data_IF_726005149271
#
_entry.id   IF_726005149271
#
_cell.length_a   1.000
_cell.length_b   1.000
_cell.length_c   1.000
_cell.angle_alpha   90.00
_cell.angle_beta   90.00
_cell.angle_gamma   90.00
#
_symmetry.space_group_name_H-M   'P 1'
#
loop_
_entity.id
_entity.type
_entity.pdbx_description
1 polymer ?
#
# COMPACT_ATOMS: atom_id res chain seq x y z
N UNK A 1 14.00 -21.99 48.29
CA UNK A 1 13.73 -22.27 46.58
C UNK A 1 14.60 -20.72 46.47
N UNK A 2 15.36 -20.71 45.87
CA UNK A 2 16.64 -19.18 45.95
C UNK A 2 15.56 -18.17 44.96
N UNK A 3 15.26 -17.07 45.25
CA UNK A 3 14.36 -16.25 44.38
C UNK A 3 15.64 -15.50 43.08
N UNK A 4 16.86 -16.09 42.84
CA UNK A 4 17.38 -15.64 41.85
C UNK A 4 16.90 -16.80 40.68
N UNK A 5 16.96 -18.55 41.11
CA UNK A 5 16.55 -19.11 40.10
C UNK A 5 15.50 -19.00 39.26
N UNK A 6 14.14 -18.53 40.01
CA UNK A 6 12.85 -18.11 39.79
C UNK A 6 13.16 -16.52 38.56
N UNK A 7 13.76 -15.47 38.60
CA UNK A 7 14.56 -14.53 38.18
C UNK A 7 14.75 -14.92 36.45
N UNK A 8 15.76 -16.36 36.87
CA UNK A 8 16.64 -16.77 35.46
C UNK A 8 15.37 -17.13 34.67
N UNK A 9 14.25 -18.21 35.43
CA UNK A 9 13.66 -18.92 35.21
C UNK A 9 12.81 -18.07 34.02
N UNK A 10 12.28 -17.34 34.37
CA UNK A 10 11.10 -16.22 34.01
C UNK A 10 12.15 -14.96 32.64
N UNK A 11 13.26 -14.96 32.61
CA UNK A 11 13.94 -14.41 32.02
C UNK A 11 14.40 -15.08 30.50
N UNK A 12 14.71 -16.96 30.65
CA UNK A 12 15.30 -17.56 29.24
C UNK A 12 13.55 -17.58 29.07
N UNK A 13 12.46 -18.31 29.53
CA UNK A 13 11.12 -18.40 29.32
C UNK A 13 10.51 -16.69 28.49
N UNK A 14 10.84 -15.79 28.77
CA UNK A 14 10.74 -14.44 27.68
C UNK A 14 11.35 -14.39 26.73
N UNK A 15 12.96 -15.16 26.40
CA UNK A 15 13.87 -15.07 25.73
C UNK A 15 13.40 -16.08 24.82
N UNK A 16 12.79 -17.29 24.88
CA UNK A 16 12.39 -18.25 24.17
C UNK A 16 10.98 -18.05 23.39
N UNK A 17 10.44 -17.55 24.32
CA UNK A 17 8.67 -16.45 23.51
C UNK A 17 9.29 -15.42 22.65
N UNK A 18 10.01 -14.63 22.75
CA UNK A 18 10.60 -13.95 21.63
C UNK A 18 11.16 -14.53 20.52
N UNK A 19 11.85 -15.23 20.41
CA UNK A 19 12.68 -16.27 19.39
C UNK A 19 11.52 -16.64 18.57
N UNK A 20 10.67 -17.11 19.11
CA UNK A 20 9.74 -18.06 18.42
C UNK A 20 8.53 -17.38 17.90
N UNK A 21 8.21 -16.09 18.63
CA UNK A 21 7.45 -14.53 17.56
C UNK A 21 8.39 -14.34 16.59
N UNK A 22 9.92 -14.06 16.38
CA UNK A 22 10.60 -13.56 15.26
C UNK A 22 10.46 -14.78 14.86
N UNK A 23 10.89 -16.10 14.72
CA UNK A 23 10.46 -17.25 13.73
C UNK A 23 9.46 -17.29 13.23
N UNK A 24 8.04 -16.98 13.79
CA UNK A 24 6.57 -17.47 13.71
C UNK A 24 6.68 -15.79 12.66
N UNK A 25 7.14 -14.40 12.67
CA UNK A 25 7.08 -13.74 11.72
C UNK A 25 7.88 -13.69 10.84
N UNK A 26 8.84 -14.25 10.45
CA UNK A 26 10.16 -14.03 9.51
C UNK A 26 9.05 -15.40 8.52
N UNK A 27 8.31 -16.54 9.08
CA UNK A 27 7.84 -17.49 8.28
C UNK A 27 6.78 -16.97 7.52
N UNK A 28 5.66 -16.11 8.41
CA UNK A 28 4.65 -15.58 7.89
C UNK A 28 4.68 -14.67 6.60
N UNK A 29 6.47 -13.59 6.88
CA UNK A 29 7.03 -12.36 5.83
C UNK A 29 7.15 -13.42 4.40
N UNK A 30 8.16 -14.09 4.73
CA UNK A 30 8.60 -15.22 3.81
C UNK A 30 7.17 -16.26 2.78
N UNK A 31 6.16 -16.13 3.73
CA UNK A 31 4.68 -17.06 2.84
C UNK A 31 4.47 -15.91 2.22
N UNK A 32 4.40 -14.65 2.40
CA UNK A 32 3.64 -13.88 1.56
C UNK A 32 4.17 -13.57 0.84
N UNK A 33 5.66 -13.02 0.76
CA UNK A 33 6.54 -12.83 -0.43
C UNK A 33 6.78 -13.88 -1.60
N UNK A 34 6.49 -15.24 -0.93
CA UNK A 34 6.01 -15.96 -2.23
C UNK A 34 5.27 -16.21 -2.73
N UNK A 35 4.10 -16.00 -2.36
CA UNK A 35 2.11 -15.41 -2.64
C UNK A 35 2.29 -14.23 -4.07
N UNK A 36 2.91 -13.28 -3.42
CA UNK A 36 3.29 -12.51 -4.26
C UNK A 36 4.16 -12.85 -5.61
N UNK A 37 5.07 -13.29 -5.27
CA UNK A 37 5.94 -13.46 -6.61
C UNK A 37 5.53 -14.72 -7.42
N UNK A 38 4.62 -15.09 -7.09
CA UNK A 38 3.55 -16.35 -7.74
C UNK A 38 2.29 -15.57 -8.55
N UNK A 39 1.91 -14.35 -7.64
CA UNK A 39 0.77 -13.29 -8.62
C UNK A 39 1.98 -12.76 -9.97
N UNK A 40 2.66 -12.43 -9.58
CA UNK A 40 3.35 -11.58 -10.25
C UNK A 40 4.01 -12.20 -11.89
N UNK A 41 4.69 -13.71 -11.31
CA UNK A 41 4.45 -14.50 -12.63
C UNK A 41 3.58 -14.72 -13.52
N UNK A 42 2.28 -15.19 -12.99
CA UNK A 42 1.04 -15.35 -13.28
C UNK A 42 0.06 -14.25 -14.00
N UNK A 43 0.63 -13.19 -13.83
CA UNK A 43 -0.09 -11.62 -14.31
C UNK A 43 1.07 -11.64 -15.37
N UNK A 44 2.29 -12.35 -15.38
CA UNK A 44 3.04 -11.99 -16.77
C UNK A 44 2.88 -13.04 -18.02
N UNK A 45 2.94 -14.44 -17.21
CA UNK A 45 2.18 -15.27 -18.27
C UNK A 45 1.11 -14.60 -19.37
N UNK A 46 0.20 -14.28 -18.19
CA UNK A 46 -0.75 -13.80 -19.08
C UNK A 46 -0.83 -12.55 -19.76
N UNK A 47 0.29 -11.78 -20.11
CA UNK A 47 0.79 -10.42 -20.47
C UNK A 47 -0.04 -9.03 -19.63
N UNK A 48 -0.42 -9.55 -18.58
CA UNK A 48 -0.85 -8.66 -17.35
C UNK A 48 0.23 -7.80 -16.56
N UNK A 49 -0.57 -6.34 -15.76
CA UNK A 49 1.07 -5.88 -15.18
C UNK A 49 0.54 -5.96 -13.83
N UNK A 50 1.27 -5.75 -12.87
CA UNK A 50 1.04 -5.59 -11.53
C UNK A 50 1.28 -4.22 -11.33
N UNK A 51 0.32 -3.45 -10.78
CA UNK A 51 0.10 -1.89 -10.78
C UNK A 51 0.18 -1.48 -9.25
N UNK A 52 1.40 -0.96 -8.66
CA UNK A 52 0.77 -0.28 -7.15
C UNK A 52 0.55 1.19 -7.50
N UNK A 53 -0.98 1.61 -7.08
CA UNK A 53 -1.28 2.94 -7.13
C UNK A 53 -1.70 3.70 -5.41
N UNK A 54 -0.58 4.71 -5.14
CA UNK A 54 -1.11 5.25 -3.88
C UNK A 54 -2.61 5.69 -4.30
N UNK A 55 -2.88 6.46 -2.29
CA UNK A 55 -4.22 6.95 -2.84
C UNK A 55 -4.06 8.30 -2.51
N UNK A 56 -4.55 8.57 -1.18
CA UNK A 56 -3.88 10.12 -1.10
C UNK A 56 -3.03 10.95 -1.77
N UNK A 57 -3.61 11.94 -2.90
CA UNK A 57 -3.18 12.42 -3.44
C UNK A 57 -3.18 12.38 -5.06
N UNK A 58 -3.43 10.94 -4.99
CA UNK A 58 -3.04 10.40 -6.49
C UNK A 58 -5.03 10.03 -6.96
N UNK A 59 -5.86 9.46 -6.60
CA UNK A 59 -6.73 8.82 -6.73
C UNK A 59 -7.68 9.34 -5.72
N UNK A 60 -7.35 10.65 -5.01
CA UNK A 60 -8.27 11.31 -3.90
C UNK A 60 -7.36 12.70 -3.76
N UNK A 61 -8.38 13.77 -3.06
CA UNK A 61 -7.34 14.95 -2.68
C UNK A 61 -6.60 14.51 -1.37
N UNK A 62 -5.28 15.15 -1.42
CA UNK A 62 -4.34 14.91 -0.58
C UNK A 62 -5.08 15.21 0.74
N UNK A 63 -4.40 14.65 1.73
CA UNK A 63 -4.60 14.43 3.27
C UNK A 63 -4.34 16.05 3.31
N UNK A 64 -5.16 16.93 4.50
CA UNK A 64 -4.54 18.36 4.49
C UNK A 64 -3.84 18.25 5.81
N UNK A 65 -2.69 18.41 5.68
CA UNK A 65 -1.72 18.56 7.21
C UNK A 65 -2.21 20.15 7.78
N UNK A 66 -3.22 20.41 8.35
CA UNK A 66 -3.37 21.36 9.52
C UNK A 66 -1.89 21.43 10.33
N UNK A 67 -1.19 22.76 10.71
CA UNK A 67 0.26 22.48 11.88
C UNK A 67 -0.55 22.54 13.29
N UNK A 68 -2.04 22.42 13.17
CA UNK A 68 -2.47 22.66 14.42
C UNK A 68 -3.10 21.22 14.52
N UNK A 69 -2.88 20.04 13.25
CA UNK A 69 -3.39 19.17 14.53
C UNK A 69 -2.48 18.11 14.08
N UNK A 70 -3.16 17.21 15.43
CA UNK A 70 -1.79 15.76 15.82
C UNK A 70 -1.55 15.23 15.07
N UNK A 71 -0.71 14.55 14.26
CA UNK A 71 0.03 13.24 13.65
C UNK A 71 -1.05 12.25 13.48
N UNK A 72 -2.26 11.93 14.85
CA UNK A 72 -2.55 11.08 14.78
C UNK A 72 -4.75 11.81 14.71
N UNK A 73 -4.37 12.71 14.07
CA UNK A 73 -5.77 13.55 13.67
C UNK A 73 -6.09 11.88 12.30
N UNK A 74 -7.24 11.30 12.52
CA UNK A 74 -7.81 10.34 11.55
C UNK A 74 -8.82 10.77 10.71
N UNK A 75 -8.90 11.87 11.19
CA UNK A 75 -9.90 12.65 10.39
C UNK A 75 -9.86 13.12 9.05
N UNK A 76 -8.35 13.43 8.77
CA UNK A 76 -8.10 14.00 7.20
C UNK A 76 -8.18 12.84 6.21
N UNK A 77 -7.99 11.63 6.42
CA UNK A 77 -8.22 11.22 5.22
C UNK A 77 -9.97 10.67 4.99
N UNK A 78 -10.56 10.65 5.63
CA UNK A 78 -11.72 10.56 5.92
C UNK A 78 -12.76 11.52 4.84
N UNK A 79 -12.10 12.19 5.02
CA UNK A 79 -12.51 13.88 4.41
C UNK A 79 -12.45 13.88 2.58
N UNK A 80 -11.06 13.29 2.57
CA UNK A 80 -10.89 13.16 0.94
C UNK A 80 -11.82 12.59 0.11
N UNK A 81 -11.40 14.19 -0.43
CA UNK A 81 -12.49 13.50 -2.02
C UNK A 81 -12.24 12.89 -3.54
N UNK A 82 -12.49 12.00 -3.58
CA UNK A 82 -12.12 10.98 -5.00
C UNK A 82 -12.17 12.12 -5.82
N UNK A 83 -10.83 11.74 -7.53
CA UNK A 83 -11.32 12.19 -8.04
C UNK A 83 -11.62 10.89 -9.16
N UNK A 84 -13.20 10.92 -9.73
CA UNK A 84 -13.97 9.99 -10.53
C UNK A 84 -13.27 10.00 -11.47
N UNK A 85 -12.41 10.84 -12.53
CA UNK A 85 -12.15 10.32 -13.64
C UNK A 85 -10.70 9.43 -13.58
N UNK A 86 -10.13 9.59 -12.48
CA UNK A 86 -8.89 8.69 -12.24
C UNK A 86 -9.07 7.45 -11.91
N UNK A 87 -10.20 6.96 -10.64
CA UNK A 87 -10.82 5.91 -10.62
C UNK A 87 -11.37 5.06 -11.21
N UNK A 88 -12.19 6.03 -12.52
CA UNK A 88 -12.31 5.19 -13.68
C UNK A 88 -11.63 4.64 -14.72
N UNK A 89 -10.60 5.02 -14.84
CA UNK A 89 -9.26 4.77 -15.51
C UNK A 89 -8.91 3.53 -14.89
N UNK A 90 -8.45 4.25 -13.44
CA UNK A 90 -7.51 2.59 -12.81
C UNK A 90 -8.71 1.76 -12.92
N UNK A 91 -9.74 1.45 -12.78
CA UNK A 91 -11.10 0.67 -12.75
C UNK A 91 -10.84 -0.17 -14.23
N UNK A 92 -10.82 0.07 -15.23
CA UNK A 92 -10.61 0.00 -16.59
C UNK A 92 -9.94 -0.66 -16.53
N UNK A 93 -8.20 -0.46 -15.96
CA UNK A 93 -7.15 -1.46 -15.93
C UNK A 93 -7.22 -2.42 -15.10
N UNK A 94 -8.17 -2.96 -14.10
CA UNK A 94 -8.43 -3.68 -13.49
C UNK A 94 -9.37 -4.68 -14.04
N UNK A 95 -10.50 -4.16 -15.15
CA UNK A 95 -11.39 -4.51 -15.89
C UNK A 95 -10.79 -5.29 -16.91
N UNK A 96 -9.68 -4.73 -17.33
CA UNK A 96 -8.43 -5.72 -18.40
C UNK A 96 -7.63 -6.46 -17.70
N UNK A 97 -8.02 -6.83 -16.74
CA UNK A 97 -6.73 -8.43 -15.62
C UNK A 97 -5.92 -7.61 -15.37
N UNK A 98 -5.41 -6.17 -15.35
CA UNK A 98 -4.29 -6.07 -14.94
C UNK A 98 -4.45 -6.16 -13.27
N UNK A 99 -3.18 -6.44 -12.20
CA UNK A 99 -3.10 -6.77 -10.70
C UNK A 99 -3.22 -5.37 -10.51
N UNK A 100 -4.35 -4.74 -9.52
CA UNK A 100 -4.18 -3.26 -8.87
C UNK A 100 -4.38 -3.65 -7.76
N UNK A 101 -2.75 -3.02 -6.91
CA UNK A 101 -2.61 -2.76 -5.38
C UNK A 101 -2.61 -1.48 -5.40
N UNK A 102 -4.05 -0.84 -4.34
CA UNK A 102 -3.40 0.15 -3.61
C UNK A 102 -2.52 0.10 -2.45
N UNK A 103 -1.59 1.51 -2.29
CA UNK A 103 -0.74 1.29 -1.16
C UNK A 103 -0.66 2.48 -0.50
N UNK A 104 -1.03 2.83 0.79
CA UNK A 104 -0.95 3.78 1.23
C UNK A 104 0.15 4.15 2.53
N UNK A 105 0.19 5.52 3.04
CA UNK A 105 0.79 5.61 4.04
C UNK A 105 -0.21 5.55 5.27
N UNK A 106 -1.41 5.59 4.82
CA UNK A 106 -2.20 6.03 6.31
C UNK A 106 -1.66 4.85 7.33
N UNK A 107 -1.38 5.29 8.84
CA UNK A 107 -1.21 4.51 9.46
C UNK A 107 0.29 4.55 10.25
N UNK A 108 1.13 4.72 9.25
CA UNK A 108 2.00 4.39 9.52
C UNK A 108 3.24 5.41 10.64
N UNK A 109 2.89 6.84 10.61
CA UNK A 109 3.11 7.23 11.97
C UNK A 109 2.54 7.06 12.79
N UNK A 110 1.51 7.09 12.96
CA UNK A 110 0.29 6.47 14.59
C UNK A 110 0.84 4.97 14.83
N UNK A 111 1.03 4.01 13.90
CA UNK A 111 0.89 2.64 14.28
C UNK A 111 -0.41 2.44 13.99
N UNK A 112 -1.20 2.98 14.13
CA UNK A 112 -3.02 2.50 13.78
C UNK A 112 -2.88 1.72 12.66
N UNK A 113 -4.04 0.49 12.73
CA UNK A 113 -4.35 -0.21 11.48
C UNK A 113 -5.51 0.15 10.78
N UNK A 114 -5.49 1.04 9.57
CA UNK A 114 -6.23 1.82 9.00
C UNK A 114 -7.39 0.57 7.50
N UNK A 115 -6.67 -0.55 7.72
CA UNK A 115 -6.80 -1.22 6.57
C UNK A 115 -8.10 -1.07 5.93
N UNK A 116 -9.35 -1.84 6.85
CA UNK A 116 -10.67 -1.61 7.05
C UNK A 116 -11.42 -0.41 6.25
N UNK A 117 -11.19 0.68 7.61
CA UNK A 117 -11.24 1.89 7.01
C UNK A 117 -11.26 2.33 5.36
N UNK A 118 -10.13 2.14 5.33
CA UNK A 118 -9.67 2.27 3.66
C UNK A 118 -10.36 1.83 2.81
N UNK A 119 -10.42 0.33 3.06
CA UNK A 119 -11.56 -0.64 1.89
C UNK A 119 -12.66 0.02 2.07
N UNK A 120 -13.20 0.06 2.93
CA UNK A 120 -14.58 0.68 3.78
C UNK A 120 -14.66 1.97 2.42
N UNK A 121 -14.10 3.11 2.28
CA UNK A 121 -13.64 4.36 1.45
C UNK A 121 -13.80 4.02 0.04
N UNK A 122 -12.58 3.11 -0.13
CA UNK A 122 -12.45 2.44 -1.61
C UNK A 122 -13.91 2.06 -2.17
N UNK A 123 -14.21 1.14 -1.58
CA UNK A 123 -15.69 1.01 -1.83
C UNK A 123 -16.57 1.61 -1.95
N UNK A 124 -17.01 2.68 -1.19
CA UNK A 124 -17.75 3.78 -1.09
C UNK A 124 -17.75 5.12 -1.86
N UNK A 125 -16.39 4.99 -2.85
CA UNK A 125 -15.72 5.49 -4.42
C UNK A 125 -16.39 4.49 -5.75
N UNK A 126 -16.65 3.23 -5.61
CA UNK A 126 -16.62 2.13 -6.59
C UNK A 126 -15.38 1.97 -7.18
N UNK A 127 -14.36 1.89 -6.45
CA UNK A 127 -12.71 1.80 -6.48
C UNK A 127 -12.88 -0.06 -6.82
N UNK A 128 -12.19 -0.07 -7.63
CA UNK A 128 -11.66 -1.70 -8.11
C UNK A 128 -10.51 -2.36 -7.52
N UNK A 129 -9.75 -3.11 -7.10
CA UNK A 129 -8.91 -3.78 -6.58
C UNK A 129 -8.66 -4.78 -6.49
N UNK A 130 -7.09 -5.55 -6.43
CA UNK A 130 -6.69 -6.93 -5.63
C UNK A 130 -6.56 -6.59 -4.93
N UNK A 131 -5.03 -5.58 -4.36
CA UNK A 131 -5.19 -5.49 -3.10
C UNK A 131 -5.18 -4.03 -2.48
N UNK A 132 -5.58 -4.02 -0.96
CA UNK A 132 -5.19 -3.07 -0.41
C UNK A 132 -4.53 -3.00 0.93
N UNK A 133 -3.43 -2.42 1.11
CA UNK A 133 -2.30 -2.36 1.88
C UNK A 133 -2.04 -0.85 2.28
N UNK A 134 -1.91 -0.68 3.82
CA UNK A 134 -1.45 0.27 4.96
C UNK A 134 0.08 0.48 4.40
N UNK A 135 0.14 1.63 5.70
CA UNK A 135 1.95 1.13 6.75
C UNK A 135 3.03 1.55 4.69
N UNK A 136 2.72 2.05 4.02
CA UNK A 136 3.41 2.77 3.35
C UNK A 136 4.47 3.83 4.15
N UNK A 137 5.82 3.23 3.69
CA UNK A 137 6.73 4.45 4.36
C UNK A 137 6.66 5.94 4.22
N UNK A 138 6.83 6.75 4.62
CA UNK A 138 6.59 8.00 4.84
C UNK A 138 8.12 8.65 4.27
N UNK A 139 8.20 9.27 3.12
CA UNK A 139 9.34 9.34 2.34
C UNK A 139 9.30 10.94 2.20
N UNK A 140 10.39 12.22 1.47
CA UNK A 140 10.61 12.73 0.82
C UNK A 140 10.55 13.19 -0.71
N UNK A 141 11.48 12.00 -1.27
CA UNK A 141 11.75 11.23 -2.37
C UNK A 141 11.40 9.84 -2.61
N UNK A 142 10.85 9.83 -3.87
CA UNK A 142 11.07 8.20 -3.79
C UNK A 142 11.73 8.59 -5.12
N UNK A 143 12.71 7.36 -5.29
CA UNK A 143 13.58 7.04 -6.76
C UNK A 143 13.16 5.54 -6.77
N UNK A 144 12.86 5.88 -8.26
CA UNK A 144 12.67 4.04 -8.57
C UNK A 144 12.45 4.70 -10.22
N UNK A 145 12.75 3.20 -10.82
CA UNK A 145 12.86 3.16 -12.49
C UNK A 145 11.60 2.94 -13.20
N UNK A 146 10.26 2.66 -12.31
CA UNK A 146 9.32 2.11 -12.59
C UNK A 146 8.27 3.48 -12.20
N UNK A 147 8.71 4.15 -11.57
CA UNK A 147 7.52 4.95 -10.86
C UNK A 147 6.99 6.07 -11.37
N UNK A 148 6.03 6.45 -11.76
CA UNK A 148 5.31 7.53 -12.46
C UNK A 148 5.08 8.49 -11.67
N UNK A 149 5.46 9.82 -11.74
CA UNK A 149 4.81 11.08 -10.74
C UNK A 149 3.55 11.79 -10.96
N UNK A 150 2.51 11.92 -10.43
CA UNK A 150 1.13 12.43 -10.34
C UNK A 150 1.26 13.67 -9.69
N UNK A 151 0.21 14.38 -10.18
CA UNK A 151 -0.08 15.96 -9.72
C UNK A 151 -0.61 15.75 -8.39
N UNK A 152 -0.62 15.84 -7.52
CA UNK A 152 -1.17 15.90 -5.96
C UNK A 152 -2.39 16.67 -5.58
N UNK A 153 -2.68 18.18 -6.32
CA UNK A 153 -3.80 19.03 -6.08
C UNK A 153 -4.77 19.01 -6.63
N UNK A 154 -4.94 18.58 -7.32
CA UNK A 154 -5.59 18.38 -8.43
C UNK A 154 -5.68 17.17 -9.05
N UNK A 155 -7.58 16.61 -9.49
CA UNK A 155 -7.47 15.18 -10.58
C UNK A 155 -6.29 15.80 -11.75
N UNK A 156 -6.53 17.02 -12.01
CA UNK A 156 -5.69 17.45 -13.33
C UNK A 156 -6.28 17.18 -14.71
N UNK A 157 -5.23 17.05 -15.52
CA UNK A 157 -5.90 16.46 -16.73
C UNK A 157 -5.68 15.19 -16.86
N UNK A 158 -6.48 13.85 -17.07
CA UNK A 158 -7.08 13.07 -16.81
C UNK A 158 -6.20 12.56 -18.55
N UNK A 159 -6.20 13.08 -19.55
CA UNK A 159 -5.06 13.19 -20.50
C UNK A 159 -3.76 12.83 -20.25
N UNK A 160 -3.55 13.38 -19.26
CA UNK A 160 -1.83 13.39 -18.73
C UNK A 160 -1.47 12.24 -17.55
N UNK A 161 -2.65 11.85 -16.96
CA UNK A 161 -2.46 11.14 -16.28
C UNK A 161 -2.51 9.71 -17.11
N UNK A 162 -3.02 9.08 -18.03
CA UNK A 162 -3.71 8.06 -19.12
C UNK A 162 -2.37 7.87 -19.80
N UNK A 163 -1.98 9.00 -20.44
CA UNK A 163 -0.68 9.10 -20.95
C UNK A 163 0.71 8.49 -20.01
N UNK A 164 1.07 8.60 -19.06
CA UNK A 164 1.93 8.26 -18.59
C UNK A 164 1.32 7.09 -17.83
N UNK A 165 0.89 6.70 -17.70
CA UNK A 165 0.68 5.23 -17.14
C UNK A 165 0.91 4.51 -18.64
N UNK A 166 -0.18 4.91 -19.73
CA UNK A 166 0.06 3.88 -21.00
C UNK A 166 1.79 4.01 -21.43
N UNK A 167 2.39 4.91 -21.42
CA UNK A 167 3.89 4.85 -22.00
C UNK A 167 4.16 4.07 -20.98
N UNK A 168 4.29 4.04 -19.37
CA UNK A 168 5.34 3.13 -18.54
C UNK A 168 4.67 1.68 -18.68
N UNK A 169 3.30 1.27 -18.89
CA UNK A 169 3.20 -0.19 -19.67
C UNK A 169 3.45 -0.57 -20.97
N UNK A 170 3.78 0.36 -21.37
CA UNK A 170 4.53 0.24 -23.03
C UNK A 170 6.14 -0.21 -23.15
N UNK A 171 6.66 0.33 -22.14
CA UNK A 171 8.34 0.54 -21.36
C UNK A 171 8.27 -0.95 -20.40
N UNK A 172 7.49 -1.71 -20.05
CA UNK A 172 7.54 -2.87 -19.24
C UNK A 172 7.68 -3.90 -20.06
N UNK A 173 9.01 -4.14 -20.33
CA UNK A 173 9.65 -5.68 -21.09
C UNK A 173 10.29 -6.23 -20.20
N UNK A 174 10.08 -7.46 -20.20
CA UNK A 174 10.29 -8.49 -18.84
C UNK A 174 11.33 -9.20 -20.33
N UNK A 175 12.76 -9.57 -19.75
CA UNK A 175 13.82 -10.30 -20.38
C UNK A 175 13.42 -11.50 -20.09
N UNK A 176 12.85 -12.51 -21.41
CA UNK A 176 12.62 -13.99 -21.91
C UNK A 176 13.50 -14.81 -21.27
#
# INVERSE_FOLDING_TARGET
MNGNETIEKVHQERAEKQQQLEKDFAGHFMEEIRRRNLIFHKAHEMDKKVIICDIDGTICSQRVFSKERAPDDEVSFREAAPFPKRIEYMNSLYDDDHYIIYWTARGYESGTDFLEETKKQLDSWNVKYSECMVFKPNYDIWIDDKAIGVRRDTEGSISEFKLRIEEALSKVQYPV
#
